data_IF_768538799871
#
_entry.id   IF_768538799871
#
_cell.length_a   1.000
_cell.length_b   1.000
_cell.length_c   1.000
_cell.angle_alpha   90.00
_cell.angle_beta   90.00
_cell.angle_gamma   90.00
#
_symmetry.space_group_name_H-M   'P 1'
#
loop_
_entity.id
_entity.type
_entity.pdbx_description
1 polymer ?
#
# COMPACT_ATOMS: atom_id res chain seq x y z
N UNK A 1 -5.70 28.11 -8.04
CA UNK A 1 -6.25 27.06 -8.87
C UNK A 1 -5.12 25.92 -9.03
N UNK A 2 -4.08 26.18 -8.67
CA UNK A 2 -2.80 25.54 -9.08
C UNK A 2 -2.14 24.41 -7.94
N UNK A 3 -2.57 25.26 -6.39
CA UNK A 3 -2.11 24.31 -4.82
C UNK A 3 -2.73 23.16 -4.82
N UNK A 4 -3.98 22.76 -5.14
CA UNK A 4 -4.91 21.94 -4.46
C UNK A 4 -4.97 20.80 -5.54
N UNK A 5 -4.29 20.59 -7.12
CA UNK A 5 -3.81 19.79 -7.88
C UNK A 5 -2.72 18.75 -7.09
N UNK A 6 -1.79 19.49 -6.94
CA UNK A 6 -0.30 18.98 -6.28
C UNK A 6 -0.41 18.22 -4.93
N UNK A 7 -1.55 18.96 -4.11
CA UNK A 7 -2.18 17.82 -3.19
C UNK A 7 -2.88 16.70 -3.31
N UNK A 8 -3.41 16.49 -4.61
CA UNK A 8 -4.40 15.41 -4.72
C UNK A 8 -3.43 14.49 -5.44
N UNK A 9 -1.97 14.72 -5.62
CA UNK A 9 -1.42 13.79 -6.25
C UNK A 9 -1.10 12.64 -5.00
N UNK A 10 -1.11 12.93 -3.86
CA UNK A 10 -0.87 12.64 -2.31
C UNK A 10 -1.76 11.66 -2.24
N UNK A 11 -3.11 11.76 -2.42
CA UNK A 11 -4.21 11.31 -1.71
C UNK A 11 -4.85 10.10 -2.72
N UNK A 12 -5.32 8.86 -1.76
CA UNK A 12 -5.33 8.31 -3.12
C UNK A 12 -6.80 7.59 -2.08
N UNK A 13 -7.97 7.02 -3.08
CA UNK A 13 -9.58 6.63 -1.96
C UNK A 13 -9.42 5.15 -2.68
N UNK A 14 -9.73 4.16 -1.98
CA UNK A 14 -10.18 3.40 -2.84
C UNK A 14 -10.94 1.84 -2.03
N UNK A 15 -11.80 1.46 -1.98
CA UNK A 15 -12.49 0.37 -1.38
C UNK A 15 -11.40 -0.91 -1.15
N UNK A 16 -11.68 -1.65 -0.31
CA UNK A 16 -10.48 -3.07 0.18
C UNK A 16 -11.83 -3.89 -0.35
N UNK A 17 -10.66 -4.52 -1.29
CA UNK A 17 -11.37 -5.77 -2.13
C UNK A 17 -10.74 -7.06 -1.42
N UNK A 18 -11.17 -8.42 -1.69
CA UNK A 18 -10.65 -9.52 -1.43
C UNK A 18 -9.49 -9.85 -2.29
N UNK A 19 -8.25 -9.85 -2.06
CA UNK A 19 -7.43 -10.39 -3.29
C UNK A 19 -6.88 -12.11 -2.97
N UNK A 20 -6.07 -12.31 -3.03
CA UNK A 20 -5.68 -13.45 -2.83
C UNK A 20 -5.47 -14.30 -1.62
N UNK A 21 -5.01 -13.42 -0.31
CA UNK A 21 -4.88 -13.04 0.96
C UNK A 21 -3.48 -13.85 1.41
N UNK A 22 -2.39 -14.05 0.69
CA UNK A 22 -1.20 -14.73 0.75
C UNK A 22 -0.59 -14.09 1.75
N UNK A 23 -0.58 -12.89 2.11
CA UNK A 23 -0.13 -12.28 3.16
C UNK A 23 -0.53 -12.09 4.46
N UNK A 24 -1.34 -12.73 4.31
CA UNK A 24 -2.41 -13.48 5.50
C UNK A 24 -1.75 -14.33 6.37
N UNK A 25 -1.11 -15.37 4.86
CA UNK A 25 -0.81 -16.68 5.57
C UNK A 25 0.78 -16.73 6.12
N UNK A 26 1.58 -15.72 5.66
CA UNK A 26 2.59 -14.97 6.25
C UNK A 26 2.88 -13.85 7.75
N UNK A 27 2.05 -13.39 8.30
CA UNK A 27 2.10 -12.39 9.28
C UNK A 27 1.69 -11.07 8.76
N UNK A 28 1.64 -11.19 7.37
CA UNK A 28 1.65 -9.66 6.95
C UNK A 28 0.50 -9.49 5.46
N UNK A 29 -0.77 -9.15 6.34
CA UNK A 29 -2.38 -9.00 6.07
C UNK A 29 -2.24 -7.61 4.77
N UNK A 30 -2.53 -7.73 4.04
CA UNK A 30 -2.38 -6.63 3.10
C UNK A 30 -4.25 -6.51 2.63
N UNK A 31 -4.47 -4.84 2.24
CA UNK A 31 -5.72 -4.61 1.64
C UNK A 31 -5.23 -4.38 0.64
N UNK A 32 -6.14 -4.95 -0.58
CA UNK A 32 -6.47 -4.66 -1.89
C UNK A 32 -7.32 -3.37 -2.26
N UNK A 33 -6.40 -2.42 -2.55
CA UNK A 33 -7.54 -1.24 -2.88
C UNK A 33 -8.23 -1.05 -4.19
N UNK A 34 -9.26 -1.12 -4.63
CA UNK A 34 -10.25 -0.52 -5.62
C UNK A 34 -10.23 0.77 -5.14
N UNK A 35 -9.60 1.40 -6.83
CA UNK A 35 -9.36 3.10 -6.21
C UNK A 35 -11.00 3.67 -7.59
N UNK A 36 -11.41 4.40 -6.50
CA UNK A 36 -12.55 5.67 -7.11
C UNK A 36 -11.83 6.12 -8.41
N UNK A 37 -11.08 6.24 -8.68
CA UNK A 37 -10.17 7.28 -9.45
C UNK A 37 -8.85 6.51 -10.38
N UNK A 38 -9.29 6.81 -11.70
CA UNK A 38 -7.93 6.59 -12.05
C UNK A 38 -6.57 7.16 -11.79
N UNK A 39 -6.20 6.74 -11.42
CA UNK A 39 -4.73 7.05 -10.58
C UNK A 39 -3.46 5.66 -11.13
N UNK A 40 -2.08 6.59 -11.08
CA UNK A 40 -0.94 5.76 -11.23
C UNK A 40 0.05 6.49 -11.05
N UNK A 41 1.39 5.47 -10.16
CA UNK A 41 2.12 5.56 -9.53
C UNK A 41 3.83 4.99 -10.29
N UNK A 42 4.71 5.29 -9.79
CA UNK A 42 5.69 3.99 -10.29
C UNK A 42 5.58 3.25 -9.04
N UNK A 43 5.76 1.43 -10.15
CA UNK A 43 5.85 0.58 -8.93
C UNK A 43 7.23 0.72 -8.28
N UNK A 44 6.68 0.32 -7.30
CA UNK A 44 7.86 -0.06 -6.23
C UNK A 44 6.43 -0.41 -4.80
N UNK A 45 7.45 0.41 -3.24
CA UNK A 45 7.16 0.27 -1.99
C UNK A 45 6.66 1.63 -2.00
N UNK A 46 6.22 1.95 -0.87
CA UNK A 46 5.56 3.53 -0.39
C UNK A 46 5.33 3.28 0.99
N UNK A 47 6.17 4.32 1.52
CA UNK A 47 5.98 4.67 3.65
C UNK A 47 4.37 5.50 3.33
N UNK A 48 3.25 5.62 3.91
CA UNK A 48 1.98 5.66 3.51
C UNK A 48 1.63 6.12 5.29
N UNK A 49 0.56 6.99 5.24
CA UNK A 49 -0.21 7.33 6.31
C UNK A 49 -1.61 6.66 5.63
N UNK A 50 -2.29 5.83 6.09
CA UNK A 50 -3.47 5.17 5.92
C UNK A 50 -4.68 5.54 6.61
N UNK A 51 -5.97 6.54 6.44
CA UNK A 51 -7.15 6.62 7.10
C UNK A 51 -7.92 5.62 7.54
N UNK A 52 -8.13 4.88 8.16
CA UNK A 52 -9.27 4.59 8.17
C UNK A 52 -10.36 4.65 9.45
N UNK A 53 -11.43 5.25 8.91
CA UNK A 53 -12.54 5.80 10.06
C UNK A 53 -12.21 6.78 10.67
N UNK A 54 -12.18 7.33 11.76
CA UNK A 54 -11.19 8.36 12.84
C UNK A 54 -9.98 8.26 13.09
N UNK A 55 -9.30 7.26 12.47
CA UNK A 55 -7.84 6.97 13.07
C UNK A 55 -7.25 6.93 12.23
N UNK A 56 -5.56 7.36 12.13
CA UNK A 56 -4.61 7.18 11.19
C UNK A 56 -3.69 5.97 11.45
N UNK A 57 -3.34 5.65 10.73
CA UNK A 57 -1.85 4.19 10.64
C UNK A 57 -1.26 4.39 9.98
N UNK A 58 0.35 4.18 10.51
CA UNK A 58 1.39 4.02 9.93
C UNK A 58 0.77 2.69 8.61
N UNK A 59 1.80 2.85 7.40
CA UNK A 59 1.12 1.49 6.67
C UNK A 59 2.75 2.06 5.39
N UNK A 60 2.70 0.35 4.50
CA UNK A 60 3.36 0.56 3.16
C UNK A 60 2.79 -0.32 2.24
N UNK A 61 2.44 0.63 1.17
CA UNK A 61 1.80 0.26 0.18
C UNK A 61 2.95 -0.44 -0.67
N UNK A 62 2.72 -1.40 -1.52
CA UNK A 62 3.00 -1.96 -3.17
C UNK A 62 2.29 -1.62 -4.32
N UNK A 63 3.15 -1.41 -4.65
CA UNK A 63 2.09 -0.61 -6.27
C UNK A 63 3.02 -1.63 -7.20
N UNK A 64 2.25 -2.56 -7.77
CA UNK A 64 2.61 -3.08 -8.88
C UNK A 64 1.30 -3.35 -10.35
N UNK A 65 2.14 -4.42 -10.97
CA UNK A 65 1.27 -4.84 -12.23
C UNK A 65 0.56 -6.01 -12.40
N UNK A 66 -0.35 -6.39 -12.35
CA UNK A 66 -1.13 -7.44 -12.24
C UNK A 66 -1.54 -8.06 -13.73
N UNK A 67 -0.74 -8.60 -13.83
CA UNK A 67 -0.79 -9.52 -15.75
C UNK A 67 -2.25 -9.89 -15.98
N UNK A 68 -2.95 -9.59 -16.79
CA UNK A 68 -4.19 -10.18 -16.76
C UNK A 68 -4.22 -10.42 -18.33
N UNK A 69 -5.19 -11.66 -18.89
CA UNK A 69 -5.00 -12.20 -20.05
C UNK A 69 -5.80 -11.93 -20.64
N UNK A 70 -6.88 -10.64 -20.70
CA UNK A 70 -7.70 -10.70 -21.39
C UNK A 70 -8.06 -8.23 -21.47
N UNK A 71 -7.16 -7.45 -20.89
CA UNK A 71 -7.77 -6.22 -21.08
C UNK A 71 -6.42 -5.33 -20.92
N UNK A 72 -5.30 -5.34 -20.39
CA UNK A 72 -3.94 -5.00 -20.04
C UNK A 72 -3.62 -5.13 -18.54
N UNK A 73 -2.67 -3.99 -18.35
CA UNK A 73 -1.58 -4.23 -17.43
C UNK A 73 -2.65 -2.88 -16.32
N UNK A 74 -3.47 -3.82 -15.85
CA UNK A 74 -3.76 -2.88 -14.27
C UNK A 74 -3.04 -2.39 -13.40
N UNK A 75 -2.42 -1.92 -12.61
CA UNK A 75 -1.77 -1.41 -11.44
C UNK A 75 -2.35 -1.86 -10.77
N UNK A 76 -2.08 -2.42 -9.46
CA UNK A 76 -2.55 -2.99 -8.19
C UNK A 76 -2.20 -2.15 -6.88
N UNK A 77 -3.06 -1.90 -5.76
CA UNK A 77 -2.17 -0.97 -4.71
C UNK A 77 -3.16 -1.64 -3.60
N UNK A 78 -1.79 -2.41 -3.12
CA UNK A 78 -1.79 -3.43 -1.54
C UNK A 78 -1.01 -2.32 -0.48
N UNK A 79 -2.09 -2.15 0.53
CA UNK A 79 -1.24 -1.84 1.83
C UNK A 79 -1.44 -2.84 2.67
N UNK A 80 -0.31 -2.81 3.57
CA UNK A 80 -0.25 -3.01 4.78
C UNK A 80 -0.51 -2.49 5.96
N UNK A 81 -1.00 -2.16 6.21
CA UNK A 81 -1.53 -1.07 7.59
C UNK A 81 -0.51 -1.70 9.29
N UNK A 82 -0.35 -1.17 9.64
CA UNK A 82 1.26 -1.84 10.80
C UNK A 82 -0.09 -1.29 12.05
N UNK A 83 0.74 -2.32 12.74
CA UNK A 83 -0.18 -2.80 14.32
C UNK A 83 -1.71 -2.46 14.14
N UNK A 84 -2.03 -3.44 13.00
CA UNK A 84 -3.52 -3.70 12.70
C UNK A 84 -4.29 -4.94 12.47
N UNK A 85 -4.95 -5.58 13.08
CA UNK A 85 -5.78 -6.78 13.01
C UNK A 85 -6.79 -7.33 12.75
N UNK A 86 -8.03 -6.25 12.71
CA UNK A 86 -9.55 -5.81 11.75
C UNK A 86 -9.53 -6.38 10.43
N UNK A 87 -10.53 -6.96 10.05
CA UNK A 87 -10.98 -7.24 9.30
C UNK A 87 -12.05 -5.49 8.46
N UNK A 88 -11.05 -5.61 7.34
CA UNK A 88 -12.36 -4.12 6.83
C UNK A 88 -12.07 -4.47 5.29
N UNK A 89 -13.00 -5.62 5.06
CA UNK A 89 -13.72 -6.10 3.60
C UNK A 89 -14.71 -5.17 3.39
N UNK A 90 -14.54 -4.47 1.98
CA UNK A 90 -15.99 -3.67 1.15
C UNK A 90 -15.47 -1.86 2.34
N UNK A 91 -15.09 -1.56 3.39
CA UNK A 91 -14.62 -0.50 3.74
C UNK A 91 -14.20 0.27 2.43
N UNK A 92 -13.78 1.85 3.11
CA UNK A 92 -12.96 2.73 2.20
C UNK A 92 -11.95 2.93 2.83
N UNK A 93 -10.48 3.56 2.50
CA UNK A 93 -9.04 3.72 2.78
C UNK A 93 -9.23 4.82 2.30
N UNK A 94 -8.60 5.75 2.62
CA UNK A 94 -8.06 7.01 1.87
C UNK A 94 -6.35 6.98 2.52
N UNK A 95 -5.53 7.05 1.65
CA UNK A 95 -4.16 6.46 1.44
C UNK A 95 -3.08 7.86 1.46
N UNK A 96 -2.41 8.53 2.12
CA UNK A 96 -1.69 9.26 1.92
C UNK A 96 -0.27 8.87 1.53
N UNK A 97 0.56 9.18 0.38
CA UNK A 97 2.10 8.74 0.25
C UNK A 97 2.81 9.80 0.69
N UNK A 98 3.82 8.96 1.49
CA UNK A 98 4.90 10.17 2.04
C UNK A 98 6.33 10.16 1.46
N UNK A 99 6.41 8.89 0.82
CA UNK A 99 8.10 8.47 0.60
C UNK A 99 7.74 7.14 -0.40
N UNK A 100 8.78 7.07 -0.99
CA UNK A 100 9.71 6.15 -2.01
C UNK A 100 10.55 5.20 -1.18
N UNK A 101 10.42 3.90 -0.96
CA UNK A 101 10.85 2.88 -0.04
C UNK A 101 12.05 2.47 -0.89
N UNK A 102 11.35 2.15 -2.24
CA UNK A 102 12.35 1.19 -2.98
C UNK A 102 11.26 0.13 -4.03
N UNK A 103 12.69 -0.09 -5.18
CA UNK A 103 11.00 -0.35 -6.76
C UNK A 103 11.00 -1.78 -6.21
N UNK A 104 9.95 -2.46 -7.29
CA UNK A 104 9.73 -3.97 -7.25
C UNK A 104 10.92 -4.93 -7.14
N UNK A 105 11.23 -5.82 -6.14
CA UNK A 105 11.94 -6.99 -6.30
C UNK A 105 11.46 -8.26 -6.04
N UNK A 106 12.12 -9.23 -7.06
CA UNK A 106 11.63 -10.77 -7.21
C UNK A 106 12.09 -11.36 -5.97
N UNK A 107 11.61 -11.65 -5.69
CA UNK A 107 12.13 -12.95 -4.28
C UNK A 107 11.81 -14.71 -5.05
N UNK A 108 13.05 -15.48 -4.43
CA UNK A 108 13.25 -16.55 -5.36
C UNK A 108 12.89 -17.99 -3.82
N UNK A 109 12.59 -17.03 -2.29
CA UNK A 109 12.17 -18.10 -1.59
C UNK A 109 10.74 -17.25 -0.57
N UNK A 110 10.07 -17.56 0.12
CA UNK A 110 8.96 -17.21 0.63
C UNK A 110 9.50 -16.23 2.22
N UNK A 111 11.05 -16.90 2.53
CA UNK A 111 11.30 -16.33 3.68
C UNK A 111 12.15 -14.96 3.07
N UNK A 112 12.64 -14.97 2.11
CA UNK A 112 13.55 -13.68 2.01
C UNK A 112 12.29 -12.74 1.53
N UNK A 113 10.72 -12.79 0.91
CA UNK A 113 10.33 -11.47 1.12
C UNK A 113 9.39 -11.44 2.14
N UNK A 114 9.17 -12.32 3.08
CA UNK A 114 8.80 -11.91 4.93
C UNK A 114 10.03 -11.07 5.03
N UNK A 115 11.65 -11.53 5.39
CA UNK A 115 12.05 -10.58 5.29
C UNK A 115 12.14 -8.94 5.00
N UNK A 116 12.74 -9.16 3.68
CA UNK A 116 12.13 -7.36 2.63
C UNK A 116 10.71 -7.02 3.54
N UNK A 117 9.58 -7.54 3.67
CA UNK A 117 8.75 -6.68 4.55
C UNK A 117 8.48 -6.61 5.83
N UNK A 118 9.36 -7.11 6.56
CA UNK A 118 9.57 -6.89 7.54
C UNK A 118 10.73 -5.53 8.14
N UNK A 119 11.56 -5.66 6.77
CA UNK A 119 12.72 -4.38 6.67
C UNK A 119 12.21 -3.01 6.43
N UNK A 120 11.08 -3.14 4.93
CA UNK A 120 9.99 -1.94 4.63
C UNK A 120 9.01 -1.48 5.70
N UNK A 121 8.40 -2.00 6.73
CA UNK A 121 7.98 -1.95 7.48
C UNK A 121 8.70 -0.98 8.93
N UNK A 122 10.06 -2.00 9.08
CA UNK A 122 11.09 -1.06 10.34
C UNK A 122 11.02 -0.07 9.80
N UNK A 123 12.21 0.45 8.63
CA UNK A 123 12.66 1.13 8.14
C UNK A 123 11.38 2.53 7.86
N UNK A 124 9.98 2.25 7.63
CA UNK A 124 8.82 3.09 7.71
C UNK A 124 8.77 3.56 8.66
N UNK A 125 8.68 3.05 10.00
CA UNK A 125 8.46 3.63 11.27
C UNK A 125 9.40 4.48 11.33
N UNK A 126 10.84 4.03 11.01
CA UNK A 126 12.39 4.90 11.44
C UNK A 126 12.06 6.38 10.45
N UNK A 127 11.62 6.25 9.44
CA UNK A 127 11.56 7.85 8.46
C UNK A 127 10.55 7.91 9.49
N UNK A 128 8.98 7.99 9.42
CA UNK A 128 7.83 9.14 10.38
C UNK A 128 8.04 9.68 11.77
N UNK A 129 9.29 8.69 12.15
CA UNK A 129 9.85 9.18 13.50
C UNK A 129 10.63 10.34 13.34
N UNK A 130 11.63 10.70 12.07
CA UNK A 130 12.39 11.64 11.71
C UNK A 130 11.35 12.92 10.98
N UNK A 131 10.01 13.01 10.52
CA UNK A 131 9.68 13.00 9.85
C UNK A 131 8.90 14.23 11.26
N UNK A 132 8.60 13.77 12.40
CA UNK A 132 7.77 14.96 13.37
C UNK A 132 9.19 15.83 14.05
#
# INVERSE_FOLDING_TARGET
>A
MHALRQYNERFIVGQVEKGKQLGRTIGFPTANLNLVENFTLENGVYGVYVYHQSQKYLGIMNVGNRPTFDDGDHQTFEVHMLDFDECIYDENLIVEMMFYIRGEKKFNQLQELINQLQMDAFYTRKQFHLLK
#
